data_IF_453685410305
#
_entry.id   IF_453685410305
#
_cell.length_a   1.000
_cell.length_b   1.000
_cell.length_c   1.000
_cell.angle_alpha   90.00
_cell.angle_beta   90.00
_cell.angle_gamma   90.00
#
_symmetry.space_group_name_H-M   'P 1'
#
loop_
_entity.id
_entity.type
_entity.pdbx_description
1 polymer ?
#
# COMPACT_ATOMS: atom_id res chain seq x y z
N UNK A 1 -30.06 35.76 79.37
CA UNK A 1 -29.66 34.74 79.21
C UNK A 1 -28.30 34.32 78.50
N UNK A 2 -27.50 34.12 78.91
CA UNK A 2 -25.52 33.80 78.65
C UNK A 2 -25.44 34.06 77.67
N UNK A 3 -24.07 34.44 77.33
CA UNK A 3 -23.44 34.94 76.55
C UNK A 3 -22.16 33.87 75.94
N UNK A 4 -21.55 33.96 75.27
CA UNK A 4 -20.41 32.86 74.70
C UNK A 4 -20.04 33.87 72.97
N UNK A 5 -19.16 34.68 73.22
CA UNK A 5 -17.40 34.12 72.64
C UNK A 5 -17.12 33.55 70.99
N UNK A 6 -16.33 34.33 70.49
CA UNK A 6 -15.17 33.91 69.80
C UNK A 6 -15.38 32.99 68.29
N UNK A 7 -14.82 33.39 66.86
CA UNK A 7 -13.26 33.78 67.11
C UNK A 7 -13.32 34.01 65.74
N UNK A 8 -11.95 35.19 65.49
CA UNK A 8 -11.85 35.77 64.07
C UNK A 8 -10.37 34.78 63.55
N UNK A 9 -10.61 34.10 62.83
CA UNK A 9 -8.98 33.82 62.47
C UNK A 9 -8.50 34.27 60.59
N UNK A 10 -7.83 35.11 60.48
CA UNK A 10 -6.36 35.69 60.03
C UNK A 10 -6.23 34.53 58.71
N UNK A 11 -6.22 35.10 57.48
CA UNK A 11 -5.93 33.99 56.50
C UNK A 11 -4.26 34.46 55.98
N UNK A 12 -3.48 34.52 56.35
CA UNK A 12 -1.90 34.83 55.81
C UNK A 12 -1.98 34.40 54.23
N UNK A 13 -1.28 35.52 53.57
CA UNK A 13 -1.29 35.63 52.22
C UNK A 13 0.63 35.04 52.07
N UNK A 14 0.64 34.29 51.10
CA UNK A 14 2.48 33.53 51.36
C UNK A 14 2.70 34.25 50.07
N UNK A 15 3.76 35.22 49.84
CA UNK A 15 4.48 35.63 48.76
C UNK A 15 5.35 34.59 48.32
N UNK A 16 5.14 34.17 47.16
CA UNK A 16 6.37 33.70 46.80
C UNK A 16 7.60 34.73 46.07
N UNK A 17 8.75 34.35 46.70
CA UNK A 17 10.12 34.78 46.53
C UNK A 17 10.78 34.21 45.47
N UNK A 18 11.52 34.16 44.18
CA UNK A 18 12.36 33.66 43.06
C UNK A 18 13.92 33.67 43.51
N UNK A 19 14.24 32.42 43.59
CA UNK A 19 15.55 32.19 43.89
C UNK A 19 16.91 33.00 42.97
N UNK A 20 17.65 33.75 43.53
CA UNK A 20 18.88 34.52 42.99
C UNK A 20 19.60 33.67 42.37
N UNK A 21 20.35 34.06 41.68
CA UNK A 21 21.70 33.66 40.64
C UNK A 21 23.01 34.10 41.42
N UNK A 22 23.25 32.75 41.57
CA UNK A 22 25.13 32.50 42.01
C UNK A 22 25.30 31.28 42.57
N UNK A 23 26.84 30.82 42.00
CA UNK A 23 27.49 29.77 42.03
C UNK A 23 26.89 27.93 41.58
N UNK A 24 27.38 27.55 40.28
CA UNK A 24 28.53 27.21 40.07
C UNK A 24 29.45 26.91 39.11
N UNK A 25 30.50 27.47 39.09
CA UNK A 25 31.63 27.23 38.14
C UNK A 25 32.40 25.86 38.43
N UNK A 26 32.12 24.92 37.78
CA UNK A 26 32.90 23.89 37.87
C UNK A 26 33.29 23.30 36.42
N UNK A 27 34.86 23.42 35.56
CA UNK A 27 34.99 23.23 34.34
C UNK A 27 35.21 21.84 33.90
N UNK A 28 34.51 21.33 32.67
CA UNK A 28 35.21 20.22 31.92
C UNK A 28 35.56 20.67 30.57
N UNK A 29 37.17 21.08 30.28
CA UNK A 29 36.85 21.00 28.91
C UNK A 29 37.16 19.35 28.26
N UNK A 30 36.44 19.63 27.31
CA UNK A 30 36.23 18.45 26.56
C UNK A 30 36.92 18.57 25.13
N UNK A 31 38.27 18.14 24.70
CA UNK A 31 38.83 18.34 23.80
C UNK A 31 37.88 17.98 22.55
N UNK A 32 38.16 19.01 20.73
CA UNK A 32 37.78 18.75 19.91
C UNK A 32 38.92 17.64 19.55
N UNK A 33 38.19 16.14 18.49
CA UNK A 33 39.46 15.06 18.28
C UNK A 33 38.33 15.48 17.03
N UNK A 34 38.75 15.35 15.88
CA UNK A 34 38.72 15.66 14.21
C UNK A 34 38.12 14.02 13.80
N UNK A 35 37.28 14.42 13.21
CA UNK A 35 36.66 12.41 12.62
C UNK A 35 36.65 13.29 11.21
N UNK A 36 37.88 12.30 10.64
CA UNK A 36 38.47 12.29 9.36
C UNK A 36 37.22 11.47 8.49
N UNK A 37 36.39 12.15 7.33
CA UNK A 37 35.58 10.98 6.60
C UNK A 37 36.34 10.98 5.59
N UNK A 38 36.67 9.51 5.44
CA UNK A 38 36.82 8.59 3.91
C UNK A 38 35.59 7.70 3.81
N UNK A 39 35.80 8.09 2.12
CA UNK A 39 34.03 6.74 2.00
C UNK A 39 34.16 6.06 1.40
N UNK A 40 33.77 4.60 2.50
CA UNK A 40 33.28 3.63 2.23
C UNK A 40 32.67 3.25 1.12
N UNK A 41 32.96 2.69 0.00
CA UNK A 41 32.21 2.01 -1.08
C UNK A 41 32.02 1.19 -0.50
N UNK A 42 30.49 0.93 -0.08
CA UNK A 42 29.75 -0.68 -0.28
C UNK A 42 29.44 -1.29 -1.86
N UNK A 43 29.92 -2.34 -2.06
CA UNK A 43 29.92 -3.00 -3.41
C UNK A 43 29.00 -4.05 -2.83
N UNK A 44 27.59 -4.07 -3.00
CA UNK A 44 26.70 -5.15 -3.18
C UNK A 44 26.95 -5.91 -4.54
N UNK A 45 27.40 -6.98 -4.06
CA UNK A 45 27.63 -8.13 -5.08
C UNK A 45 26.29 -8.94 -4.67
N UNK A 46 25.36 -9.19 -5.68
CA UNK A 46 24.37 -10.75 -5.71
C UNK A 46 24.83 -11.73 -5.78
N UNK A 47 25.44 -12.67 -4.75
CA UNK A 47 25.50 -13.68 -5.25
C UNK A 47 24.64 -14.45 -4.82
N UNK A 48 23.02 -14.71 -5.44
CA UNK A 48 22.00 -15.58 -5.42
C UNK A 48 21.52 -16.27 -6.26
N UNK A 49 22.44 -16.14 -7.38
CA UNK A 49 22.07 -17.21 -8.79
C UNK A 49 22.42 -18.14 -8.46
N UNK A 50 23.22 -19.15 -7.82
CA UNK A 50 23.43 -20.12 -8.25
C UNK A 50 23.37 -20.90 -6.83
N UNK A 51 21.99 -21.30 -6.49
CA UNK A 51 21.97 -22.67 -5.79
C UNK A 51 20.51 -23.59 -5.87
N UNK A 52 19.91 -23.91 -7.06
CA UNK A 52 18.77 -24.98 -6.67
C UNK A 52 18.61 -26.07 -8.12
N UNK A 53 19.83 -26.44 -8.22
CA UNK A 53 19.92 -27.58 -8.97
C UNK A 53 20.26 -29.06 -8.11
N UNK A 54 19.40 -29.51 -7.34
CA UNK A 54 19.20 -31.37 -7.13
C UNK A 54 17.92 -31.81 -6.67
N UNK A 55 17.35 -32.90 -7.47
CA UNK A 55 17.00 -33.56 -6.59
C UNK A 55 15.27 -33.59 -5.87
N UNK A 56 13.86 -34.10 -6.34
CA UNK A 56 14.44 -35.42 -6.59
C UNK A 56 12.73 -35.75 -7.19
N UNK A 57 12.90 -37.32 -8.26
CA UNK A 57 11.71 -37.61 -8.69
C UNK A 57 11.22 -38.15 -7.74
N UNK A 58 9.71 -38.23 -7.61
CA UNK A 58 9.12 -39.52 -7.26
C UNK A 58 7.73 -39.65 -7.98
N UNK A 59 7.64 -40.97 -8.12
CA UNK A 59 7.08 -41.19 -9.48
C UNK A 59 5.57 -41.25 -8.85
N UNK A 60 4.11 -41.15 -9.42
CA UNK A 60 3.04 -42.05 -8.75
C UNK A 60 2.71 -41.76 -10.18
N UNK A 61 2.02 -43.14 -10.70
CA UNK A 61 1.04 -43.19 -11.87
C UNK A 61 -0.43 -42.61 -12.01
N UNK A 62 -1.47 -42.20 -12.95
CA UNK A 62 -2.98 -41.53 -12.07
C UNK A 62 -3.69 -42.68 -11.88
N UNK A 63 -4.27 -43.09 -11.25
CA UNK A 63 -5.96 -43.38 -11.10
C UNK A 63 -7.28 -43.09 -11.66
N UNK A 64 -7.38 -43.39 -12.71
CA UNK A 64 -8.45 -43.40 -13.61
C UNK A 64 -9.81 -43.70 -12.88
N UNK A 65 -11.00 -42.76 -12.35
CA UNK A 65 -12.44 -43.32 -12.65
C UNK A 65 -12.87 -42.13 -12.69
N UNK A 66 -13.93 -41.69 -13.95
CA UNK A 66 -15.13 -41.47 -13.91
C UNK A 66 -15.59 -39.70 -13.61
N UNK A 67 -15.56 -39.62 -14.31
CA UNK A 67 -16.57 -38.30 -14.86
C UNK A 67 -17.08 -38.27 -16.10
N UNK A 68 -18.00 -39.07 -16.96
CA UNK A 68 -18.87 -39.31 -17.69
C UNK A 68 -19.86 -38.35 -17.54
N UNK A 69 -20.68 -37.29 -18.68
CA UNK A 69 -21.62 -36.99 -18.84
C UNK A 69 -21.96 -35.60 -19.09
N UNK A 70 -21.90 -35.07 -19.85
CA UNK A 70 -23.14 -34.63 -21.10
C UNK A 70 -22.64 -33.34 -22.14
N UNK A 71 -22.58 -34.46 -23.56
CA UNK A 71 -22.45 -33.83 -24.95
C UNK A 71 -23.24 -34.54 -25.53
N UNK A 72 -24.99 -34.15 -26.19
CA UNK A 72 -25.18 -34.31 -27.18
C UNK A 72 -26.06 -33.36 -27.14
N UNK A 73 -26.04 -33.00 -28.68
CA UNK A 73 -26.97 -31.84 -29.60
C UNK A 73 -26.24 -32.18 -30.93
N UNK A 74 -27.07 -33.12 -32.13
CA UNK A 74 -26.83 -33.38 -33.26
C UNK A 74 -26.69 -31.73 -33.70
N UNK A 75 -26.30 -31.59 -35.01
CA UNK A 75 -26.18 -32.88 -36.10
C UNK A 75 -25.79 -31.35 -37.67
N UNK A 76 -25.24 -31.79 -38.32
CA UNK A 76 -25.38 -31.12 -39.89
C UNK A 76 -24.05 -31.22 -40.54
N UNK A 77 -24.41 -32.52 -41.51
CA UNK A 77 -23.72 -33.16 -42.56
C UNK A 77 -23.72 -31.94 -43.61
N UNK A 78 -22.31 -31.63 -44.54
CA UNK A 78 -22.32 -31.26 -45.63
C UNK A 78 -20.91 -31.68 -46.44
N UNK A 79 -20.78 -32.68 -47.40
CA UNK A 79 -19.95 -32.59 -48.19
C UNK A 79 -19.71 -31.34 -49.13
N UNK A 80 -18.71 -31.44 -49.56
CA UNK A 80 -18.51 -30.91 -51.25
C UNK A 80 -16.62 -31.13 -51.42
N UNK A 81 -16.97 -32.24 -52.74
CA UNK A 81 -15.76 -33.01 -53.14
C UNK A 81 -15.92 -31.60 -54.60
N UNK A 82 -14.64 -31.41 -55.16
CA UNK A 82 -13.78 -30.81 -56.44
C UNK A 82 -12.96 -31.08 -56.53
N UNK A 83 -12.52 -32.19 -57.14
CA UNK A 83 -12.66 -32.33 -58.68
C UNK A 83 -11.15 -31.44 -59.48
N UNK A 84 -9.44 -32.19 -59.00
CA UNK A 84 -8.60 -32.31 -60.00
C UNK A 84 -8.66 -31.44 -61.28
N UNK A 85 -7.11 -31.03 -61.34
CA UNK A 85 -6.50 -31.31 -63.10
C UNK A 85 -5.07 -31.35 -62.61
N UNK A 86 -4.45 -32.27 -63.54
CA UNK A 86 -2.76 -32.45 -63.44
C UNK A 86 -2.34 -31.50 -64.40
N UNK A 87 -0.96 -31.07 -64.44
CA UNK A 87 -0.40 -31.04 -65.56
C UNK A 87 1.32 -31.46 -65.17
N UNK A 88 1.64 -32.30 -65.74
CA UNK A 88 2.88 -33.19 -65.76
C UNK A 88 3.92 -32.22 -66.16
N UNK A 89 5.08 -32.64 -65.46
CA UNK A 89 6.22 -31.71 -66.01
C UNK A 89 7.71 -32.63 -65.15
N UNK A 90 8.46 -33.67 -66.33
CA UNK A 90 9.16 -34.61 -65.57
C UNK A 90 10.67 -33.62 -65.61
N UNK A 91 11.52 -34.16 -64.70
CA UNK A 91 12.97 -34.32 -65.01
C UNK A 91 13.50 -34.70 -63.46
N UNK A 92 14.47 -35.64 -63.57
CA UNK A 92 15.40 -36.52 -62.79
C UNK A 92 15.90 -35.81 -61.77
N UNK A 93 16.50 -36.63 -60.77
CA UNK A 93 17.14 -36.25 -59.30
C UNK A 93 16.80 -37.17 -57.96
N UNK A 94 17.80 -37.90 -58.17
CA UNK A 94 18.40 -38.34 -56.46
C UNK A 94 17.57 -38.53 -55.76
N UNK A 95 17.65 -39.75 -55.17
CA UNK A 95 17.24 -40.30 -54.21
C UNK A 95 18.17 -39.83 -52.53
N UNK A 96 17.69 -38.20 -51.67
CA UNK A 96 18.08 -37.73 -50.79
C UNK A 96 17.11 -38.15 -49.52
N UNK A 97 17.98 -38.61 -48.40
CA UNK A 97 17.33 -38.90 -47.02
C UNK A 97 16.17 -38.24 -46.68
N UNK A 98 15.14 -37.81 -46.93
CA UNK A 98 14.33 -37.04 -45.97
C UNK A 98 14.15 -37.48 -44.64
N UNK A 99 14.75 -36.70 -43.50
CA UNK A 99 14.65 -36.49 -42.17
C UNK A 99 12.97 -36.73 -42.05
N UNK A 100 11.72 -37.67 -41.73
CA UNK A 100 10.65 -37.09 -41.25
C UNK A 100 10.76 -36.89 -39.82
N UNK A 101 10.93 -35.47 -40.06
CA UNK A 101 10.18 -35.09 -38.28
C UNK A 101 8.82 -35.04 -38.40
N UNK A 102 8.90 -36.27 -37.75
CA UNK A 102 7.09 -35.82 -37.07
C UNK A 102 6.34 -35.04 -36.75
N UNK A 103 5.55 -34.38 -37.10
CA UNK A 103 4.85 -32.96 -36.82
C UNK A 103 4.39 -33.42 -35.42
N UNK A 104 4.54 -33.05 -34.13
CA UNK A 104 4.28 -33.07 -33.26
C UNK A 104 2.84 -32.69 -33.10
N UNK A 105 1.50 -33.07 -32.09
CA UNK A 105 0.30 -32.43 -32.70
C UNK A 105 0.56 -31.17 -32.31
N UNK A 106 -0.58 -30.19 -32.77
CA UNK A 106 -0.78 -29.33 -32.07
C UNK A 106 -1.67 -28.53 -30.94
N UNK A 107 -1.11 -29.15 -29.41
CA UNK A 107 -1.84 -29.52 -28.23
C UNK A 107 -0.95 -29.03 -27.07
N UNK A 108 -0.31 -28.62 -27.33
CA UNK A 108 0.70 -28.20 -25.53
C UNK A 108 1.36 -26.84 -26.60
N UNK A 109 1.22 -25.73 -25.75
CA UNK A 109 1.15 -24.30 -25.75
C UNK A 109 0.70 -23.47 -26.02
N UNK A 110 -0.66 -22.86 -25.11
CA UNK A 110 -1.06 -21.83 -25.01
C UNK A 110 -0.51 -22.02 -23.17
N UNK A 111 0.99 -21.82 -23.77
CA UNK A 111 1.09 -20.50 -22.73
C UNK A 111 0.47 -19.50 -22.62
N UNK A 112 -0.25 -19.53 -21.29
CA UNK A 112 -1.28 -18.38 -21.20
C UNK A 112 -0.46 -17.19 -20.68
N UNK A 113 -1.01 -16.46 -21.90
CA UNK A 113 -0.12 -15.25 -21.52
C UNK A 113 -1.45 -14.44 -20.53
N UNK A 114 -0.46 -13.98 -19.42
CA UNK A 114 -0.88 -13.56 -18.19
C UNK A 114 -1.66 -12.75 -18.53
N UNK A 115 -3.09 -12.50 -18.48
CA UNK A 115 -4.08 -11.37 -18.99
C UNK A 115 -4.13 -10.51 -17.80
N UNK A 116 -4.07 -9.38 -18.30
CA UNK A 116 -3.25 -8.08 -16.91
C UNK A 116 -4.30 -8.14 -16.88
N UNK A 117 -4.08 -7.67 -15.03
CA UNK A 117 -4.69 -7.78 -13.97
C UNK A 117 -5.48 -6.23 -14.19
N UNK A 118 -6.59 -6.92 -14.02
CA UNK A 118 -8.05 -6.40 -14.38
C UNK A 118 -7.99 -4.69 -13.24
N UNK A 119 -8.00 -3.65 -13.74
CA UNK A 119 -7.92 -2.60 -13.51
C UNK A 119 -8.23 -2.26 -11.41
N UNK A 120 -9.62 -3.05 -11.44
CA UNK A 120 -9.83 -3.71 -9.77
C UNK A 120 -8.50 -4.16 -8.70
N UNK A 121 -7.92 -5.43 -9.42
CA UNK A 121 -6.88 -5.82 -8.64
C UNK A 121 -5.90 -4.77 -7.94
N UNK A 122 -5.76 -3.53 -8.54
CA UNK A 122 -4.18 -2.67 -8.24
C UNK A 122 -4.72 -1.85 -6.85
N UNK A 123 -5.95 -1.31 -7.23
CA UNK A 123 -7.30 -0.96 -6.24
C UNK A 123 -7.13 -1.41 -4.53
N UNK A 124 -7.39 -3.19 -4.86
CA UNK A 124 -7.23 -3.78 -3.66
C UNK A 124 -5.88 -3.54 -2.69
N UNK A 125 -4.61 -3.68 -3.56
CA UNK A 125 -3.53 -3.47 -2.42
C UNK A 125 -3.22 -2.16 -2.22
N UNK A 126 -4.26 -1.56 -2.64
CA UNK A 126 -3.46 0.27 -2.55
C UNK A 126 -4.85 0.25 -0.95
N UNK A 127 -5.98 -0.10 -1.26
CA UNK A 127 -7.02 -0.12 0.25
C UNK A 127 -6.14 -1.17 0.94
N UNK A 128 -5.54 -2.33 0.73
CA UNK A 128 -5.50 -2.95 2.02
C UNK A 128 -3.98 -2.27 2.96
N UNK A 129 -2.96 -1.44 1.84
CA UNK A 129 -2.10 -0.52 2.41
C UNK A 129 -2.63 0.60 3.47
N UNK A 130 -3.92 1.01 2.97
CA UNK A 130 -4.71 1.85 3.53
C UNK A 130 -5.16 1.73 4.70
N UNK A 131 -5.98 0.77 4.74
CA UNK A 131 -6.17 -0.14 5.97
C UNK A 131 -4.59 -0.54 6.95
N UNK A 132 -3.80 -1.19 6.34
CA UNK A 132 -2.70 -1.06 7.36
C UNK A 132 -2.29 -0.15 8.14
N UNK A 133 -2.24 1.09 7.46
CA UNK A 133 -1.55 2.21 8.08
C UNK A 133 -2.72 3.15 8.83
N UNK A 134 -3.72 3.03 8.77
CA UNK A 134 -4.98 3.50 9.21
C UNK A 134 -5.34 2.31 10.64
N UNK A 135 -5.21 1.20 10.55
CA UNK A 135 -5.03 0.53 11.94
C UNK A 135 -4.79 0.67 13.49
N UNK A 136 -3.27 1.22 13.21
CA UNK A 136 -2.97 1.78 14.50
C UNK A 136 -3.28 2.76 15.04
N UNK A 137 -4.01 3.83 14.07
CA UNK A 137 -4.70 5.56 14.11
C UNK A 137 -6.15 5.05 14.56
N UNK A 138 -6.91 4.24 14.13
CA UNK A 138 -8.34 3.22 14.75
C UNK A 138 -8.13 2.68 15.76
N UNK A 139 -7.46 2.32 16.07
CA UNK A 139 -6.94 1.37 17.73
C UNK A 139 -7.50 2.72 18.21
N UNK A 140 -6.29 3.86 18.66
CA UNK A 140 -5.80 4.58 19.33
C UNK A 140 -7.25 5.60 19.33
N UNK A 141 -8.07 6.03 18.22
CA UNK A 141 -9.05 6.81 18.97
C UNK A 141 -10.28 6.32 19.13
N UNK A 142 -10.63 4.95 18.69
CA UNK A 142 -11.35 3.78 19.37
C UNK A 142 -11.39 3.99 20.89
N UNK A 143 -9.96 3.23 21.57
CA UNK A 143 -9.10 2.81 22.71
C UNK A 143 -9.78 3.83 23.68
N UNK A 144 -9.62 5.59 22.88
CA UNK A 144 -9.60 6.58 23.78
C UNK A 144 -10.99 7.81 23.32
N UNK A 145 -11.69 6.90 23.25
CA UNK A 145 -13.50 7.48 23.25
C UNK A 145 -14.23 8.29 22.00
N UNK A 146 -13.41 8.20 20.93
CA UNK A 146 -13.34 8.79 19.73
C UNK A 146 -13.83 8.14 18.48
N UNK A 147 -14.69 7.20 18.30
CA UNK A 147 -15.63 6.37 17.44
C UNK A 147 -16.37 6.99 16.43
N UNK A 148 -16.30 8.67 16.22
CA UNK A 148 -17.29 9.51 15.27
C UNK A 148 -15.59 9.87 14.43
N UNK A 149 -14.42 10.56 15.35
CA UNK A 149 -12.96 10.59 14.32
C UNK A 149 -12.54 9.33 13.99
N UNK A 150 -12.40 8.28 14.38
CA UNK A 150 -12.14 6.94 14.13
C UNK A 150 -12.76 6.37 12.28
N UNK A 151 -13.97 6.42 12.39
CA UNK A 151 -15.13 6.47 11.17
C UNK A 151 -14.69 7.48 10.54
N UNK A 152 -14.92 9.00 10.50
CA UNK A 152 -14.04 9.49 9.61
C UNK A 152 -12.71 9.59 9.38
N UNK A 153 -12.36 9.37 10.16
CA UNK A 153 -10.59 9.29 9.34
C UNK A 153 -10.31 8.19 8.45
N UNK A 154 -10.72 6.92 8.76
CA UNK A 154 -10.65 5.52 8.00
C UNK A 154 -11.61 5.99 6.47
N UNK A 155 -12.68 6.11 6.78
CA UNK A 155 -13.70 6.44 6.24
C UNK A 155 -13.39 7.66 4.72
N UNK A 156 -12.63 8.74 5.31
CA UNK A 156 -12.06 9.60 4.18
C UNK A 156 -10.86 9.04 3.48
N UNK A 157 -10.16 8.49 4.21
CA UNK A 157 -8.90 8.14 3.58
C UNK A 157 -9.01 6.71 2.61
N UNK A 158 -10.16 6.05 3.24
CA UNK A 158 -10.05 4.72 2.38
C UNK A 158 -11.34 5.23 0.90
N UNK A 159 -12.20 6.31 1.33
CA UNK A 159 -12.77 6.67 -0.11
C UNK A 159 -11.80 7.80 -1.37
N UNK A 160 -10.70 8.34 -0.27
CA UNK A 160 -9.46 9.20 -1.34
C UNK A 160 -8.36 8.13 -1.40
N UNK A 161 -8.22 6.95 -1.50
CA UNK A 161 -7.42 5.79 -1.52
C UNK A 161 -6.73 6.30 -3.09
N UNK A 162 -7.52 6.34 -4.07
CA UNK A 162 -7.52 5.97 -5.29
C UNK A 162 -7.19 7.79 -5.71
N UNK A 163 -7.33 9.02 -5.22
CA UNK A 163 -7.12 9.83 -5.51
C UNK A 163 -5.57 10.43 -6.32
N UNK A 164 -4.34 9.95 -6.24
CA UNK A 164 -3.57 9.93 -7.16
C UNK A 164 -3.90 9.92 -8.73
N UNK A 165 -4.30 8.09 -8.72
CA UNK A 165 -4.29 7.21 -9.89
C UNK A 165 -5.94 8.45 -10.81
N UNK A 166 -6.51 8.85 -10.13
CA UNK A 166 -7.23 10.00 -11.56
C UNK A 166 -6.43 10.58 -12.29
N UNK A 167 -5.12 10.83 -12.42
CA UNK A 167 -4.28 11.19 -12.97
C UNK A 167 -4.43 10.37 -14.79
N UNK A 168 -4.76 8.94 -14.45
CA UNK A 168 -4.74 8.41 -15.71
C UNK A 168 -5.64 8.73 -16.62
N UNK A 169 -6.64 10.03 -16.01
CA UNK A 169 -7.98 10.37 -16.91
C UNK A 169 -7.58 11.38 -17.21
N UNK A 170 -6.58 12.20 -16.58
CA UNK A 170 -6.28 13.61 -16.64
C UNK A 170 -5.06 14.03 -17.64
N UNK A 171 -5.71 14.40 -19.40
CA UNK A 171 -4.65 14.67 -20.04
C UNK A 171 -3.41 15.32 -20.12
N UNK A 172 -2.38 14.94 -20.60
CA UNK A 172 -1.01 16.03 -20.04
C UNK A 172 -0.51 15.58 -18.71
N UNK A 173 -1.16 15.12 -18.07
CA UNK A 173 -0.59 14.87 -16.22
C UNK A 173 0.22 13.42 -16.44
N UNK A 174 1.38 13.47 -16.41
CA UNK A 174 1.51 12.22 -16.39
C UNK A 174 1.65 11.04 -15.20
N UNK A 175 1.58 9.95 -15.36
CA UNK A 175 1.21 9.17 -13.97
C UNK A 175 2.21 8.84 -13.27
N UNK A 176 2.44 9.00 -12.45
CA UNK A 176 3.33 8.61 -11.39
C UNK A 176 4.36 9.85 -11.46
N UNK A 177 3.95 11.19 -12.09
CA UNK A 177 4.67 12.57 -11.54
C UNK A 177 3.99 13.20 -10.72
N UNK A 178 3.52 14.41 -10.26
CA UNK A 178 3.32 15.44 -9.55
C UNK A 178 2.06 14.96 -8.56
N UNK A 179 0.85 13.81 -9.24
CA UNK A 179 -0.29 13.72 -8.42
C UNK A 179 0.66 12.35 -7.09
N UNK A 180 1.67 11.44 -7.68
CA UNK A 180 2.07 11.00 -6.74
C UNK A 180 3.43 11.22 -5.78
N UNK A 181 3.53 12.32 -5.44
CA UNK A 181 4.34 13.21 -4.35
C UNK A 181 3.94 14.05 -3.01
N UNK A 182 5.17 14.00 -2.22
CA UNK A 182 4.51 15.02 -1.03
C UNK A 182 4.07 16.23 -0.97
N UNK A 183 5.02 17.09 -2.35
CA UNK A 183 4.09 18.27 -2.60
C UNK A 183 2.22 18.06 -2.88
N UNK A 184 2.27 17.17 -3.86
CA UNK A 184 0.47 16.75 -3.83
C UNK A 184 -0.30 16.50 -2.93
N UNK A 185 0.32 15.93 -1.85
CA UNK A 185 -0.26 15.29 -0.86
C UNK A 185 -0.35 16.60 0.39
N UNK A 186 0.72 17.36 0.56
CA UNK A 186 0.82 19.01 0.80
C UNK A 186 -0.44 19.50 0.38
N UNK A 187 -0.88 19.45 -0.67
CA UNK A 187 -1.37 20.59 -1.38
C UNK A 187 -3.07 19.77 -1.14
N UNK A 188 -3.15 18.87 -1.10
CA UNK A 188 -4.99 18.42 -1.02
C UNK A 188 -5.12 18.20 0.88
N UNK A 189 -3.54 18.26 1.40
CA UNK A 189 -3.71 18.40 3.06
C UNK A 189 -4.33 19.55 3.31
N UNK A 190 -3.58 20.69 2.25
CA UNK A 190 -3.72 22.47 2.20
C UNK A 190 -5.63 22.60 2.53
N UNK A 191 -5.84 21.89 1.25
CA UNK A 191 -7.14 22.10 1.05
C UNK A 191 -8.13 21.39 2.16
N UNK A 192 -8.05 20.35 2.63
CA UNK A 192 -8.40 19.47 3.88
C UNK A 192 -8.59 20.83 5.20
N UNK A 193 -6.94 21.57 5.55
CA UNK A 193 -7.19 22.26 6.11
C UNK A 193 -8.00 23.30 6.36
N UNK A 194 -7.95 24.30 5.01
CA UNK A 194 -8.87 25.52 4.84
C UNK A 194 -10.05 25.24 5.14
N UNK A 195 -10.76 23.48 4.62
CA UNK A 195 -12.17 23.59 5.22
C UNK A 195 -12.48 23.14 6.07
N UNK A 196 -11.18 23.05 7.13
CA UNK A 196 -11.40 22.58 8.84
C UNK A 196 -11.73 24.22 9.20
N UNK A 197 -10.79 24.91 8.90
CA UNK A 197 -10.84 26.19 9.01
C UNK A 197 -12.46 26.97 8.72
N UNK A 198 -12.74 26.45 8.18
CA UNK A 198 -14.07 27.01 7.75
C UNK A 198 -15.27 26.36 8.71
N UNK A 199 -14.98 24.72 8.93
CA UNK A 199 -15.97 24.51 9.66
C UNK A 199 -15.54 24.52 11.35
N UNK A 200 -14.36 24.93 11.67
CA UNK A 200 -14.17 25.30 13.18
C UNK A 200 -15.15 26.10 13.82
N UNK A 201 -15.42 27.33 13.32
CA UNK A 201 -16.55 28.23 14.43
C UNK A 201 -17.58 27.71 14.60
N UNK A 202 -18.07 27.04 13.43
CA UNK A 202 -20.06 26.18 13.40
C UNK A 202 -20.07 25.17 14.37
N UNK A 203 -18.85 24.01 14.47
CA UNK A 203 -18.58 22.95 15.08
C UNK A 203 -18.31 23.00 16.44
N UNK A 204 -17.56 23.64 16.90
CA UNK A 204 -16.83 23.84 18.14
C UNK A 204 -16.47 22.24 18.69
N UNK A 205 -15.95 21.71 18.20
CA UNK A 205 -15.56 20.22 18.32
C UNK A 205 -14.01 20.07 18.66
N UNK A 206 -13.90 19.36 20.10
CA UNK A 206 -12.65 19.50 20.51
C UNK A 206 -11.87 18.00 19.41
N UNK A 207 -11.09 18.25 19.10
CA UNK A 207 -10.09 17.01 18.32
C UNK A 207 -9.36 16.02 19.06
N UNK A 208 -9.27 15.14 18.64
CA UNK A 208 -8.60 13.90 19.38
C UNK A 208 -6.82 14.74 19.16
N UNK A 209 -6.55 14.17 21.08
CA UNK A 209 -5.29 14.71 21.33
C UNK A 209 -4.46 15.65 21.21
N UNK A 210 -5.26 16.61 21.64
CA UNK A 210 -5.47 17.95 21.79
C UNK A 210 -4.81 19.17 20.09
N UNK A 211 -5.35 18.49 19.01
CA UNK A 211 -4.50 18.71 17.52
C UNK A 211 -5.54 20.00 17.46
N UNK A 212 -5.10 20.92 16.74
CA UNK A 212 -6.14 22.00 16.38
C UNK A 212 -7.05 21.37 15.00
N UNK A 213 -7.95 21.81 14.43
CA UNK A 213 -9.06 21.44 13.72
C UNK A 213 -8.36 22.00 12.18
N UNK A 214 -7.35 22.79 12.06
CA UNK A 214 -7.12 23.23 10.99
C UNK A 214 -5.92 21.88 10.82
N UNK A 215 -4.74 21.40 11.42
CA UNK A 215 -4.03 20.42 11.92
C UNK A 215 -4.82 18.85 11.32
N UNK A 216 -5.53 18.80 12.44
CA UNK A 216 -6.49 17.67 12.01
C UNK A 216 -7.02 17.67 10.42
N UNK A 217 -7.67 18.61 9.48
CA UNK A 217 -7.75 18.79 8.14
C UNK A 217 -6.78 18.83 7.45
N UNK A 218 -5.85 19.20 7.50
CA UNK A 218 -4.07 19.04 7.30
C UNK A 218 -3.64 17.38 7.04
N UNK A 219 -3.84 16.59 8.68
CA UNK A 219 -3.22 15.29 8.57
C UNK A 219 -4.14 14.39 7.74
N UNK A 220 -5.72 14.68 7.81
CA UNK A 220 -7.00 13.45 7.10
C UNK A 220 -5.90 13.77 5.43
N UNK A 221 -6.55 15.12 4.79
CA UNK A 221 -5.73 15.32 3.69
C UNK A 221 -4.88 14.71 3.36
N UNK A 222 -3.59 15.26 3.91
CA UNK A 222 -2.47 14.45 3.57
C UNK A 222 -2.28 12.95 4.04
N UNK A 223 -2.85 12.26 4.95
CA UNK A 223 -2.93 11.01 4.84
C UNK A 223 -3.52 10.38 4.02
N UNK A 224 -4.65 10.96 3.16
CA UNK A 224 -5.78 10.50 2.26
C UNK A 224 -4.40 10.11 1.18
N UNK A 225 -3.63 10.61 0.75
CA UNK A 225 -2.66 10.83 -0.81
C UNK A 225 -1.63 9.96 0.13
N UNK A 226 -1.13 10.23 1.14
CA UNK A 226 0.03 9.56 1.83
C UNK A 226 0.31 8.00 1.37
N UNK A 227 -1.10 7.61 2.07
CA UNK A 227 -1.29 5.81 2.23
C UNK A 227 -1.04 5.30 1.12
N UNK A 228 -1.52 6.20 -0.01
CA UNK A 228 -1.42 5.27 -1.54
C UNK A 228 0.12 5.54 -2.09
N UNK A 229 1.04 6.50 -1.68
CA UNK A 229 2.29 6.74 -1.96
C UNK A 229 2.79 5.37 -1.41
N UNK A 230 2.73 5.05 0.13
CA UNK A 230 2.82 3.92 0.82
C UNK A 230 2.95 2.53 -0.17
N UNK A 231 1.47 2.46 -0.42
CA UNK A 231 1.66 1.55 -1.70
C UNK A 231 2.54 1.98 -3.13
N UNK A 232 2.86 2.86 -3.37
CA UNK A 232 3.30 2.64 -4.64
C UNK A 232 4.58 2.08 -4.03
N UNK A 233 5.63 2.52 -2.70
CA UNK A 233 7.18 2.68 -2.72
C UNK A 233 7.29 1.06 -2.33
N UNK A 234 6.25 0.52 -2.14
CA UNK A 234 6.78 -0.94 -1.72
C UNK A 234 6.17 -1.70 -3.44
N UNK A 235 6.01 -0.98 -4.45
CA UNK A 235 6.20 -2.30 -5.52
C UNK A 235 7.39 -1.50 -6.04
N UNK A 236 7.72 -2.65 -7.67
CA UNK A 236 9.28 -2.35 -8.54
C UNK A 236 8.67 -1.00 -8.82
N UNK A 237 7.60 -0.67 -9.17
CA UNK A 237 7.67 0.52 -9.95
C UNK A 237 7.98 1.80 -9.18
N UNK A 238 7.78 1.80 -7.60
CA UNK A 238 8.42 3.10 -6.79
C UNK A 238 7.21 4.41 -7.27
N UNK A 239 7.92 5.02 -6.52
CA UNK A 239 7.42 6.77 -5.83
C UNK A 239 8.67 7.75 -6.33
N UNK A 240 8.16 8.51 -6.57
CA UNK A 240 8.80 9.76 -6.83
C UNK A 240 8.14 11.01 -5.52
N UNK A 241 8.66 10.68 -4.37
CA UNK A 241 8.08 11.26 -3.31
C UNK A 241 8.33 12.82 -3.51
N UNK A 242 9.87 13.43 -3.99
CA UNK A 242 10.32 14.87 -3.86
C UNK A 242 10.08 15.52 -5.07
N UNK A 243 9.39 14.62 -6.14
CA UNK A 243 8.53 15.71 -7.63
C UNK A 243 8.42 17.26 -7.86
N UNK A 244 9.27 17.89 -7.93
CA UNK A 244 10.08 17.84 -9.69
C UNK A 244 11.03 16.97 -9.57
N UNK A 245 11.89 17.14 -8.60
CA UNK A 245 13.51 16.53 -8.51
C UNK A 245 13.10 14.80 -9.29
N UNK A 246 14.35 14.20 -9.86
CA UNK A 246 14.03 13.33 -10.16
C UNK A 246 14.48 11.93 -9.62
N UNK A 247 13.91 11.40 -8.27
CA UNK A 247 14.32 10.36 -7.89
C UNK A 247 13.33 9.61 -7.38
N UNK A 248 13.11 8.19 -7.80
CA UNK A 248 12.30 7.47 -7.52
C UNK A 248 12.69 6.61 -6.15
N UNK A 249 12.06 5.98 -5.04
CA UNK A 249 11.99 5.49 -4.20
C UNK A 249 11.17 3.98 -4.35
N UNK A 250 11.80 2.80 -4.06
CA UNK A 250 10.72 1.23 -4.00
C UNK A 250 11.84 0.61 -3.38
N UNK A 251 10.82 -0.15 -2.55
CA UNK A 251 11.26 -1.62 -1.75
C UNK A 251 10.99 -2.55 -2.64
N UNK A 252 10.83 -2.98 -3.96
CA UNK A 252 10.82 -3.97 -3.83
C UNK A 252 9.81 -5.48 -3.56
N UNK A 253 9.02 -5.35 -2.35
CA UNK A 253 8.31 -6.07 -2.08
C UNK A 253 7.60 -6.80 -2.21
N UNK A 254 6.46 -6.13 -3.45
CA UNK A 254 5.30 -6.46 -3.96
C UNK A 254 4.77 -6.17 -4.87
N UNK A 255 5.15 -7.12 -6.07
CA UNK A 255 4.68 -6.77 -7.77
C UNK A 255 2.92 -6.16 -7.70
N UNK A 256 3.29 -5.06 -7.96
CA UNK A 256 1.72 -4.61 -8.56
C UNK A 256 0.75 -5.73 -9.80
N UNK A 257 1.09 -6.08 -10.26
CA UNK A 257 0.61 -6.99 -11.51
C UNK A 257 0.08 -8.31 -11.38
N UNK A 258 0.53 -9.08 -10.05
CA UNK A 258 0.42 -9.88 -9.14
C UNK A 258 -1.32 -9.95 -8.43
N UNK A 259 -2.01 -10.82 -8.81
CA UNK A 259 -3.54 -10.73 -8.02
C UNK A 259 -2.94 -11.44 -6.36
N UNK A 260 -2.22 -12.05 -5.93
CA UNK A 260 -1.96 -12.67 -5.00
C UNK A 260 -1.22 -11.34 -4.53
N UNK A 261 -0.76 -10.49 -4.32
CA UNK A 261 -0.09 -9.78 -3.57
C UNK A 261 -0.99 -8.36 -3.63
N UNK A 262 -2.10 -8.32 -4.47
CA UNK A 262 -3.22 -7.50 -4.18
C UNK A 262 -4.51 -7.95 -3.26
N UNK A 263 -4.24 -9.06 -3.18
CA UNK A 263 -5.55 -9.62 -2.58
C UNK A 263 -4.85 -9.95 -1.08
N UNK A 264 -3.56 -10.34 -0.99
CA UNK A 264 -2.96 -10.27 0.20
C UNK A 264 -2.87 -9.41 1.25
N UNK A 265 -2.18 -8.45 0.55
CA UNK A 265 -2.41 -7.15 1.29
C UNK A 265 -3.91 -6.91 1.29
N UNK A 266 -4.93 -6.56 0.90
CA UNK A 266 -6.24 -5.97 1.07
C UNK A 266 -6.75 -6.99 2.33
N UNK A 267 -6.43 -7.81 2.11
CA UNK A 267 -6.64 -9.11 3.02
C UNK A 267 -6.02 -9.28 4.44
N UNK A 268 -4.80 -9.11 4.49
CA UNK A 268 -3.62 -8.09 5.62
C UNK A 268 -4.10 -6.98 6.19
N UNK A 269 -4.79 -6.11 5.41
CA UNK A 269 -5.62 -4.70 5.73
C UNK A 269 -6.85 -4.96 6.54
N UNK A 270 -7.50 -5.41 5.84
CA UNK A 270 -8.78 -5.78 6.54
C UNK A 270 -8.72 -6.89 8.27
N UNK A 271 -7.73 -7.70 7.94
CA UNK A 271 -7.31 -8.25 9.37
C UNK A 271 -6.73 -7.52 10.40
N UNK A 272 -5.92 -6.26 9.66
CA UNK A 272 -5.24 -5.48 11.13
C UNK A 272 -6.29 -4.96 11.49
N UNK A 273 -7.73 -4.17 10.25
CA UNK A 273 -8.23 -3.22 10.66
C UNK A 273 -9.49 -3.70 11.62
N UNK A 274 -9.46 -5.08 11.55
CA UNK A 274 -10.47 -5.40 12.07
C UNK A 274 -10.31 -5.75 13.58
N UNK A 275 -8.96 -6.28 13.32
CA UNK A 275 -8.14 -6.60 15.13
C UNK A 275 -8.36 -5.60 15.87
N UNK A 276 -7.45 -4.50 14.95
CA UNK A 276 -7.62 -2.92 15.53
C UNK A 276 -9.45 -2.59 16.54
N UNK A 277 -10.09 -2.20 15.67
CA UNK A 277 -11.32 -2.45 16.16
C UNK A 277 -11.83 -3.97 17.44
N UNK A 278 -11.35 -4.88 16.98
CA UNK A 278 -11.68 -5.57 17.77
C UNK A 278 -11.75 -5.60 19.47
N UNK A 279 -9.99 -5.10 19.36
CA UNK A 279 -8.98 -4.88 20.34
C UNK A 279 -9.70 -3.94 21.23
N UNK A 280 -10.05 -2.63 20.52
CA UNK A 280 -10.37 -1.44 21.22
C UNK A 280 -11.66 -1.74 21.91
N UNK A 281 -12.48 -2.32 21.31
CA UNK A 281 -14.16 -2.71 21.58
C UNK A 281 -13.57 -3.61 23.11
N UNK A 282 -12.61 -4.71 22.83
CA UNK A 282 -12.66 -5.09 24.09
C UNK A 282 -11.69 -4.51 25.98
N UNK A 283 -11.41 -3.29 25.40
CA UNK A 283 -10.70 -2.93 25.85
C UNK A 283 -11.32 -1.55 26.82
N UNK A 284 -12.47 -1.49 26.62
CA UNK A 284 -13.31 -0.62 26.89
C UNK A 284 -14.39 -0.69 27.68
N UNK A 285 -14.16 -0.44 29.46
CA UNK A 285 -14.84 -0.19 30.11
C UNK A 285 -16.52 -0.10 29.93
N UNK A 286 -16.63 -1.45 29.57
CA UNK A 286 -18.72 -1.70 29.92
C UNK A 286 -19.40 -0.87 31.18
#
# INVERSE_FOLDING_TARGET
>A
MNGTAATTASRRVRRNTPPSASDVTSGTRISASAISSSPVSVRVTNRWAARMTTNSATSAAPSESARTARAACHGGRASNEARTSMHLGAAAGTYTFAARFAAAPPAARAFMSPTPPRPDVFRRGHLGVAMLTLSPITFWLLSTGYPVFAALVAGTVLYLAMLPDVDHRIPGIPHRGPTHSLLFAGAVGAVFAAAASLVEPVLSVAVPGGVSMVAFGFLLGFGAVFTHLLGDVITPAGVNFLWPYPREWSLYLTPADSTLWNWGLFGLGVFAMAGSVALAVRGLPI
#
